data_IF_945441412503
#
_entry.id   IF_945441412503
#
_cell.length_a   1.000
_cell.length_b   1.000
_cell.length_c   1.000
_cell.angle_alpha   90.00
_cell.angle_beta   90.00
_cell.angle_gamma   90.00
#
_symmetry.space_group_name_H-M   'P 1'
#
loop_
_entity.id
_entity.type
_entity.pdbx_description
1 polymer ?
#
# COMPACT_ATOMS: atom_id res chain seq x y z
N UNK A 1 -8.06 -14.03 -22.63
CA UNK A 1 -7.50 -13.33 -20.97
C UNK A 1 -8.15 -11.82 -20.61
N UNK A 2 -8.11 -12.04 -19.57
CA UNK A 2 -9.12 -10.50 -18.76
C UNK A 2 -8.29 -10.44 -17.42
N UNK A 3 -8.89 -9.41 -16.17
CA UNK A 3 -8.51 -9.78 -14.75
C UNK A 3 -8.58 -10.68 -14.56
N UNK A 4 -10.32 -11.24 -14.71
CA UNK A 4 -11.02 -12.38 -14.15
C UNK A 4 -10.51 -13.42 -14.04
N UNK A 5 -9.56 -14.01 -15.46
CA UNK A 5 -9.02 -15.25 -15.73
C UNK A 5 -7.69 -15.44 -14.89
N UNK A 6 -7.01 -13.91 -14.78
CA UNK A 6 -6.01 -14.24 -13.53
C UNK A 6 -6.03 -14.57 -12.34
N UNK A 7 -7.07 -13.60 -11.86
CA UNK A 7 -8.09 -13.59 -10.05
C UNK A 7 -8.60 -14.91 -10.19
N UNK A 8 -9.17 -16.00 -11.24
CA UNK A 8 -9.43 -16.91 -11.20
C UNK A 8 -8.61 -18.35 -11.12
N UNK A 9 -6.98 -17.98 -11.68
CA UNK A 9 -5.94 -19.04 -11.57
C UNK A 9 -5.19 -18.47 -10.27
N UNK A 10 -5.22 -18.00 -9.58
CA UNK A 10 -4.46 -17.20 -8.55
C UNK A 10 -5.45 -17.83 -7.51
N UNK A 11 -6.74 -18.03 -7.62
CA UNK A 11 -7.75 -18.78 -6.34
C UNK A 11 -7.19 -19.67 -6.55
N UNK A 12 -7.68 -21.02 -7.76
CA UNK A 12 -7.41 -22.06 -7.68
C UNK A 12 -5.85 -22.54 -7.44
N UNK A 13 -5.26 -21.80 -7.68
CA UNK A 13 -3.35 -21.67 -7.16
C UNK A 13 -3.56 -22.36 -5.68
N UNK A 14 -4.37 -21.23 -4.73
CA UNK A 14 -4.50 -21.49 -3.26
C UNK A 14 -5.42 -22.61 -3.08
N UNK A 15 -6.31 -23.00 -3.50
CA UNK A 15 -7.87 -23.20 -3.28
C UNK A 15 -8.02 -24.60 -3.92
N UNK A 16 -6.97 -25.53 -4.62
CA UNK A 16 -7.05 -26.39 -5.32
C UNK A 16 -7.33 -27.96 -4.39
N UNK A 17 -8.06 -29.00 -4.54
CA UNK A 17 -9.26 -28.76 -5.38
C UNK A 17 -10.50 -27.78 -4.89
N UNK A 18 -10.82 -27.30 -5.92
CA UNK A 18 -11.81 -26.50 -6.02
C UNK A 18 -13.57 -26.55 -6.30
N UNK A 19 -14.37 -27.19 -5.35
CA UNK A 19 -15.69 -27.58 -5.78
C UNK A 19 -16.38 -26.37 -6.70
N UNK A 20 -17.26 -26.64 -7.67
CA UNK A 20 -17.23 -26.07 -8.81
C UNK A 20 -18.65 -25.15 -7.84
N UNK A 21 -19.42 -25.67 -7.59
CA UNK A 21 -20.51 -24.53 -6.63
C UNK A 21 -19.99 -23.69 -5.98
N UNK A 22 -18.73 -23.55 -5.36
CA UNK A 22 -17.72 -22.46 -4.71
C UNK A 22 -17.01 -21.68 -5.56
N UNK A 23 -16.90 -22.08 -6.95
CA UNK A 23 -16.16 -21.40 -7.54
C UNK A 23 -17.32 -20.71 -8.15
N UNK A 24 -18.64 -21.26 -8.68
CA UNK A 24 -19.98 -19.74 -9.47
C UNK A 24 -20.18 -19.33 -7.92
N UNK A 25 -20.26 -19.40 -7.16
CA UNK A 25 -21.14 -18.43 -6.06
C UNK A 25 -19.93 -17.62 -5.77
N UNK A 26 -18.72 -17.38 -5.71
CA UNK A 26 -17.51 -16.60 -5.59
C UNK A 26 -17.16 -16.08 -6.49
N UNK A 27 -17.14 -16.04 -7.45
CA UNK A 27 -17.01 -15.53 -8.39
C UNK A 27 -18.39 -14.89 -9.56
N UNK A 28 -19.60 -15.27 -9.00
CA UNK A 28 -20.82 -14.85 -9.95
C UNK A 28 -20.89 -15.89 -11.27
N UNK A 29 -19.96 -16.22 -11.21
CA UNK A 29 -20.05 -16.71 -13.16
C UNK A 29 -20.45 -17.90 -13.43
N UNK A 30 -20.96 -17.99 -14.40
CA UNK A 30 -21.85 -19.66 -14.93
C UNK A 30 -20.92 -20.74 -15.18
N UNK A 31 -20.72 -22.00 -14.72
CA UNK A 31 -20.11 -23.17 -15.23
C UNK A 31 -19.61 -23.01 -16.42
N UNK A 32 -20.38 -22.79 -17.69
CA UNK A 32 -20.02 -22.24 -19.08
C UNK A 32 -18.84 -21.56 -19.24
N UNK A 33 -18.85 -20.18 -18.27
CA UNK A 33 -17.75 -19.07 -18.51
C UNK A 33 -16.47 -19.55 -17.42
N UNK A 34 -16.69 -20.15 -16.69
CA UNK A 34 -15.33 -20.91 -16.10
C UNK A 34 -14.82 -22.04 -16.87
N UNK A 35 -15.66 -22.94 -17.86
CA UNK A 35 -15.15 -23.73 -18.78
C UNK A 35 -14.40 -23.03 -19.86
N UNK A 36 -14.57 -21.91 -20.02
CA UNK A 36 -14.18 -21.06 -21.43
C UNK A 36 -13.06 -20.41 -21.26
N UNK A 37 -13.21 -20.51 -19.70
CA UNK A 37 -11.98 -19.66 -18.65
C UNK A 37 -10.54 -20.35 -18.79
N UNK A 38 -11.08 -21.73 -18.14
CA UNK A 38 -10.17 -23.03 -17.94
C UNK A 38 -9.32 -23.11 -19.54
N UNK A 39 -10.16 -23.10 -20.69
CA UNK A 39 -9.93 -22.98 -22.19
C UNK A 39 -8.97 -22.27 -22.36
N UNK A 40 -8.90 -20.96 -22.14
CA UNK A 40 -8.15 -19.67 -21.91
C UNK A 40 -6.72 -19.99 -21.40
N UNK A 41 -7.01 -20.41 -20.30
CA UNK A 41 -5.70 -20.54 -19.39
C UNK A 41 -5.28 -21.61 -20.03
N UNK A 42 -5.54 -22.88 -19.87
CA UNK A 42 -5.00 -23.58 -20.57
C UNK A 42 -4.02 -23.72 -21.69
N UNK A 43 -4.24 -22.66 -22.70
CA UNK A 43 -3.55 -22.02 -24.01
C UNK A 43 -1.98 -21.93 -23.57
N UNK A 44 -1.84 -21.32 -22.54
CA UNK A 44 -0.62 -21.01 -22.21
C UNK A 44 0.03 -21.56 -20.74
N UNK A 45 -0.61 -22.62 -20.22
CA UNK A 45 -0.24 -23.26 -19.01
C UNK A 45 0.26 -24.59 -19.49
N UNK A 46 1.71 -25.17 -18.91
CA UNK A 46 2.26 -26.51 -19.12
C UNK A 46 0.80 -27.75 -19.46
N UNK A 47 1.05 -28.79 -19.69
CA UNK A 47 0.39 -29.61 -19.74
C UNK A 47 0.19 -30.25 -18.31
N UNK A 48 1.48 -30.45 -17.83
CA UNK A 48 1.22 -30.98 -16.23
C UNK A 48 0.85 -30.54 -15.23
N UNK A 49 0.17 -28.92 -15.58
CA UNK A 49 -0.58 -27.93 -14.42
C UNK A 49 -1.78 -27.34 -15.07
N UNK A 50 -2.83 -28.09 -16.33
CA UNK A 50 -3.07 -27.47 -16.78
C UNK A 50 -4.49 -27.70 -15.95
N UNK A 51 -5.46 -27.25 -15.90
CA UNK A 51 -6.78 -26.70 -15.39
C UNK A 51 -7.86 -28.31 -15.63
N UNK A 52 -8.37 -28.99 -15.14
CA UNK A 52 -9.31 -29.80 -15.29
C UNK A 52 -10.60 -29.65 -14.71
N UNK A 53 -11.86 -30.38 -14.90
CA UNK A 53 -12.81 -30.46 -14.20
C UNK A 53 -13.15 -31.73 -14.17
N UNK A 54 -13.13 -32.48 -12.93
CA UNK A 54 -13.37 -33.51 -12.46
C UNK A 54 -14.77 -33.71 -11.61
N UNK A 55 -16.41 -34.45 -12.68
CA UNK A 55 -16.82 -34.05 -11.76
C UNK A 55 -17.55 -32.90 -11.63
N UNK A 56 -17.50 -32.41 -9.87
CA UNK A 56 -17.66 -31.19 -9.16
C UNK A 56 -16.45 -30.53 -8.50
N UNK A 57 -15.36 -31.06 -9.28
CA UNK A 57 -14.15 -30.39 -8.78
C UNK A 57 -13.85 -29.76 -9.88
N UNK A 58 -12.65 -28.39 -9.47
CA UNK A 58 -11.58 -27.97 -10.61
C UNK A 58 -10.50 -28.56 -10.11
N UNK A 59 -9.44 -29.31 -10.31
CA UNK A 59 -8.08 -29.32 -10.07
C UNK A 59 -7.14 -28.68 -11.21
N UNK A 60 -6.13 -28.49 -10.73
CA UNK A 60 -4.53 -28.55 -10.85
C UNK A 60 -3.62 -28.44 -10.17
N UNK A 61 -2.48 -28.62 -10.70
CA UNK A 61 -0.92 -28.96 -9.78
C UNK A 61 -0.23 -27.31 -10.25
N UNK A 62 -0.98 -26.85 -10.09
CA UNK A 62 -0.19 -25.51 -10.65
C UNK A 62 0.51 -24.58 -9.40
N UNK A 63 1.46 -24.89 -9.37
CA UNK A 63 2.35 -24.09 -8.12
C UNK A 63 2.85 -22.69 -7.69
N UNK A 64 2.90 -21.96 -7.03
CA UNK A 64 3.39 -20.49 -7.22
C UNK A 64 4.58 -20.26 -8.16
N UNK A 65 5.23 -21.26 -8.70
CA UNK A 65 6.35 -21.20 -9.73
C UNK A 65 5.96 -21.12 -10.98
N UNK A 66 5.16 -21.62 -11.32
CA UNK A 66 4.19 -22.14 -12.39
C UNK A 66 3.36 -21.21 -12.64
N UNK A 67 2.89 -20.27 -11.69
CA UNK A 67 1.96 -19.02 -11.93
C UNK A 67 2.94 -17.75 -11.85
N UNK A 68 3.93 -17.49 -12.03
CA UNK A 68 4.33 -16.83 -11.97
C UNK A 68 5.19 -16.48 -13.19
N UNK A 69 5.55 -17.53 -14.01
CA UNK A 69 5.88 -17.84 -15.50
C UNK A 69 4.82 -17.92 -16.70
N UNK A 70 3.54 -18.12 -15.96
CA UNK A 70 2.12 -18.19 -16.88
C UNK A 70 2.01 -16.60 -16.64
N UNK A 71 2.12 -15.99 -16.05
CA UNK A 71 2.40 -14.09 -15.80
C UNK A 71 3.06 -13.61 -16.82
N UNK A 72 4.51 -14.21 -16.76
CA UNK A 72 5.36 -13.53 -17.43
C UNK A 72 5.04 -13.89 -18.86
N UNK A 73 4.37 -14.75 -19.53
CA UNK A 73 3.94 -15.05 -20.90
C UNK A 73 2.89 -14.48 -21.54
N UNK A 74 1.79 -13.60 -20.17
CA UNK A 74 0.82 -12.76 -20.50
C UNK A 74 1.31 -11.51 -21.24
N UNK A 75 1.01 -10.77 -22.66
CA UNK A 75 0.82 -9.94 -22.89
C UNK A 75 -0.38 -9.45 -23.39
N UNK A 76 0.31 -8.06 -23.44
CA UNK A 76 -1.08 -6.97 -23.67
C UNK A 76 -1.82 -7.36 -24.86
N UNK A 77 -1.20 -8.00 -26.22
CA UNK A 77 -2.26 -8.55 -27.30
C UNK A 77 -2.99 -9.60 -26.99
N UNK A 78 -2.56 -10.35 -26.03
CA UNK A 78 -3.73 -11.24 -25.14
C UNK A 78 -3.98 -10.86 -23.95
N UNK A 79 -4.24 -9.60 -23.69
CA UNK A 79 -4.66 -9.32 -22.14
C UNK A 79 -5.93 -8.06 -22.30
N UNK A 80 -6.88 -8.04 -21.89
CA UNK A 80 -8.08 -7.04 -22.46
C UNK A 80 -7.62 -6.64 -20.70
N UNK A 81 -7.22 -4.98 -20.77
CA UNK A 81 -7.08 -4.32 -20.00
C UNK A 81 -8.13 -3.38 -19.56
N UNK A 82 -8.52 -3.83 -18.17
CA UNK A 82 -9.35 -2.45 -17.72
C UNK A 82 -9.11 -0.92 -17.99
N UNK A 83 -9.93 0.09 -17.84
CA UNK A 83 -9.76 1.64 -17.35
C UNK A 83 -9.13 2.16 -16.52
N UNK A 84 -9.17 1.02 -15.48
CA UNK A 84 -8.51 1.36 -14.14
C UNK A 84 -7.09 1.28 -14.39
N UNK A 85 -6.25 -0.10 -14.98
CA UNK A 85 -5.48 -0.63 -15.30
C UNK A 85 -4.58 0.37 -15.94
N UNK A 86 -5.50 0.97 -16.92
CA UNK A 86 -4.60 1.53 -18.00
C UNK A 86 -4.16 3.42 -17.97
N UNK A 87 -4.99 3.45 -16.78
CA UNK A 87 -5.28 4.79 -15.74
C UNK A 87 -3.96 5.06 -14.97
N UNK A 88 -3.91 3.67 -14.01
CA UNK A 88 -2.93 3.88 -13.44
C UNK A 88 -1.34 3.74 -13.84
N UNK A 89 -1.28 2.93 -15.20
CA UNK A 89 0.00 2.77 -15.64
C UNK A 89 0.48 3.99 -16.49
N UNK A 90 -0.46 4.08 -16.81
CA UNK A 90 -0.35 6.70 -17.48
C UNK A 90 -0.17 7.26 -16.29
N UNK A 91 -1.03 7.17 -15.79
CA UNK A 91 -0.56 8.27 -14.06
C UNK A 91 1.01 8.11 -13.54
N UNK A 92 1.75 6.87 -14.09
CA UNK A 92 3.13 6.30 -13.16
C UNK A 92 3.97 7.52 -14.71
N UNK A 93 3.63 7.07 -16.00
CA UNK A 93 3.84 7.50 -16.67
C UNK A 93 4.40 8.87 -16.78
N UNK A 94 2.97 9.79 -15.99
CA UNK A 94 3.02 11.19 -15.99
C UNK A 94 3.90 11.55 -14.96
N UNK A 95 3.92 10.87 -14.26
CA UNK A 95 4.53 11.48 -13.09
C UNK A 95 6.01 11.19 -13.34
N UNK A 96 6.81 10.32 -14.09
CA UNK A 96 8.10 9.69 -14.53
C UNK A 96 8.25 10.62 -15.60
N UNK A 97 8.05 11.17 -16.58
CA UNK A 97 7.77 12.15 -17.74
C UNK A 97 7.25 13.65 -17.63
N UNK A 98 7.77 14.62 -18.15
CA UNK A 98 7.56 15.91 -18.33
C UNK A 98 6.00 16.27 -18.91
N UNK A 99 6.07 15.53 -19.89
CA UNK A 99 4.33 15.62 -20.62
C UNK A 99 4.36 13.86 -21.81
N UNK A 100 3.47 13.29 -21.86
CA UNK A 100 3.75 11.78 -22.58
C UNK A 100 2.05 12.16 -23.44
N UNK A 101 2.81 11.44 -24.49
CA UNK A 101 1.57 11.61 -25.66
C UNK A 101 0.72 10.40 -25.38
N UNK A 102 -0.60 10.69 -24.95
CA UNK A 102 -1.74 9.46 -24.99
C UNK A 102 -1.85 8.69 -25.95
N UNK A 103 -1.96 9.42 -26.77
CA UNK A 103 -2.34 8.22 -27.72
C UNK A 103 -1.07 7.15 -28.52
N UNK A 104 0.21 8.38 -28.61
CA UNK A 104 1.10 7.01 -28.71
C UNK A 104 0.98 6.49 -27.57
N UNK A 105 1.49 6.31 -26.34
CA UNK A 105 1.47 5.47 -25.12
C UNK A 105 0.54 4.65 -25.02
N UNK A 106 -0.90 4.99 -25.65
CA UNK A 106 -2.05 3.98 -25.43
C UNK A 106 -1.42 2.60 -26.35
N UNK A 107 -0.46 3.07 -27.68
CA UNK A 107 -0.84 1.99 -28.14
C UNK A 107 -0.19 0.55 -27.92
N UNK A 108 0.78 0.23 -26.90
CA UNK A 108 0.64 -0.76 -25.87
C UNK A 108 0.10 -1.53 -25.32
N UNK A 109 -1.51 -1.11 -25.09
CA UNK A 109 -2.56 -1.84 -24.75
C UNK A 109 -3.22 -2.51 -25.85
N UNK A 110 -3.38 -2.30 -27.62
CA UNK A 110 -3.99 -2.50 -28.31
C UNK A 110 -5.63 -2.24 -28.15
N UNK A 111 -5.86 -1.20 -27.51
CA UNK A 111 -6.96 -0.67 -27.42
C UNK A 111 -7.56 0.66 -28.71
N UNK A 112 -8.94 0.84 -29.07
CA UNK A 112 -9.37 1.72 -30.00
C UNK A 112 -9.57 3.13 -29.09
N UNK A 113 -8.98 4.54 -30.24
CA UNK A 113 -9.02 5.25 -29.91
C UNK A 113 -10.75 5.78 -28.62
N UNK A 114 -11.55 5.26 -29.06
CA UNK A 114 -12.85 5.16 -28.25
C UNK A 114 -12.80 4.65 -26.87
N UNK A 115 -12.01 3.82 -26.58
CA UNK A 115 -11.40 3.03 -25.42
C UNK A 115 -10.94 4.28 -24.45
N UNK A 116 -9.75 4.99 -25.22
CA UNK A 116 -8.83 6.08 -24.69
C UNK A 116 -9.85 6.86 -24.12
N UNK A 117 -11.09 7.39 -24.60
CA UNK A 117 -11.79 8.29 -24.74
C UNK A 117 -12.58 8.58 -23.71
N UNK A 118 -12.58 6.51 -23.10
CA UNK A 118 -13.72 6.49 -22.15
C UNK A 118 -12.62 6.34 -21.17
N UNK A 119 -11.62 5.70 -21.13
CA UNK A 119 -10.41 6.23 -19.94
C UNK A 119 -10.36 7.32 -19.10
N UNK A 120 -10.77 8.52 -20.30
CA UNK A 120 -10.40 9.99 -19.20
C UNK A 120 -11.60 10.18 -18.01
N UNK A 121 -12.67 9.79 -18.10
CA UNK A 121 -13.39 9.94 -16.37
C UNK A 121 -12.71 9.71 -15.35
N UNK A 122 -12.03 8.25 -15.66
CA UNK A 122 -11.28 7.14 -15.07
C UNK A 122 -10.34 8.03 -14.34
N UNK A 123 -9.53 8.49 -15.13
CA UNK A 123 -8.39 9.74 -15.03
C UNK A 123 -8.16 10.39 -14.25
N UNK A 124 -9.57 11.42 -14.84
CA UNK A 124 -10.21 12.91 -14.03
C UNK A 124 -10.38 11.97 -12.56
N UNK A 125 -11.18 11.59 -12.33
CA UNK A 125 -11.66 11.12 -10.85
C UNK A 125 -10.21 10.52 -10.02
N UNK A 126 -9.28 10.19 -10.84
CA UNK A 126 -7.70 9.78 -9.90
C UNK A 126 -6.95 10.78 -9.60
N UNK A 127 -7.40 12.02 -10.41
CA UNK A 127 -6.37 13.11 -9.98
C UNK A 127 -7.10 14.31 -9.21
N UNK A 128 -8.51 14.15 -9.52
CA UNK A 128 -9.66 15.12 -8.49
C UNK A 128 -9.30 14.45 -6.78
N UNK A 129 -9.29 12.93 -6.81
CA UNK A 129 -9.05 12.73 -5.22
C UNK A 129 -7.90 12.91 -4.85
N UNK A 130 -6.65 13.39 -5.47
CA UNK A 130 -5.59 13.68 -4.79
C UNK A 130 -5.51 15.04 -4.80
N UNK A 131 -6.08 15.77 -5.68
CA UNK A 131 -5.77 17.74 -5.48
C UNK A 131 -4.73 17.69 -6.97
N UNK A 132 -4.78 16.64 -8.21
CA UNK A 132 -4.02 17.02 -8.84
C UNK A 132 -4.99 17.63 -9.96
N UNK A 133 -4.21 17.68 -11.23
CA UNK A 133 -5.08 18.13 -12.41
C UNK A 133 -4.19 17.47 -13.76
N UNK A 134 -4.43 17.40 -15.01
CA UNK A 134 -4.14 16.92 -16.15
C UNK A 134 -4.32 18.07 -17.04
N UNK A 135 -3.02 18.63 -16.94
CA UNK A 135 -2.84 19.80 -17.91
C UNK A 135 -2.70 19.12 -19.58
N UNK A 136 -3.46 19.53 -20.39
CA UNK A 136 -2.74 19.63 -22.10
C UNK A 136 -1.72 20.19 -22.22
N UNK A 137 -0.72 19.98 -23.64
CA UNK A 137 -0.05 20.53 -24.06
C UNK A 137 -0.05 20.76 -24.84
N UNK A 138 -0.39 21.60 -26.10
CA UNK A 138 -0.59 21.48 -27.50
C UNK A 138 0.38 21.50 -28.59
N UNK A 139 -0.18 20.45 -29.29
CA UNK A 139 0.90 19.19 -29.86
C UNK A 139 2.09 18.78 -29.04
N UNK A 140 2.02 18.52 -27.82
CA UNK A 140 2.69 17.63 -27.08
C UNK A 140 2.44 16.34 -26.73
N UNK A 141 1.00 16.77 -25.71
CA UNK A 141 0.68 15.72 -24.89
C UNK A 141 0.08 16.23 -23.85
N UNK A 142 -0.03 15.00 -22.68
CA UNK A 142 -0.17 15.86 -20.94
C UNK A 142 0.65 15.81 -20.07
N UNK A 143 0.37 16.81 -19.41
CA UNK A 143 1.10 16.64 -18.03
C UNK A 143 0.23 16.53 -16.79
N UNK A 144 1.14 15.97 -15.72
CA UNK A 144 0.38 16.35 -14.34
C UNK A 144 0.70 17.56 -13.76
N UNK A 145 0.01 17.91 -12.98
CA UNK A 145 0.24 19.60 -12.18
C UNK A 145 -0.56 19.94 -11.08
N UNK A 146 -0.12 20.54 -9.86
CA UNK A 146 -0.63 19.95 -8.27
C UNK A 146 0.52 20.22 -7.40
N UNK A 147 0.01 19.79 -6.67
CA UNK A 147 1.23 19.47 -5.14
C UNK A 147 2.09 18.63 -5.54
N UNK A 148 3.62 18.81 -5.70
CA UNK A 148 4.55 18.21 -6.07
C UNK A 148 4.13 16.59 -5.14
N UNK A 149 4.51 16.63 -3.37
CA UNK A 149 4.26 16.13 -2.76
C UNK A 149 2.86 15.33 -2.51
N UNK A 150 1.62 15.45 -2.74
CA UNK A 150 0.45 14.85 -3.44
C UNK A 150 0.88 13.52 -3.98
N UNK A 151 1.22 14.28 -5.26
CA UNK A 151 2.01 13.59 -6.65
C UNK A 151 2.74 13.05 -6.27
N UNK A 152 3.79 12.72 -5.90
CA UNK A 152 4.97 11.81 -5.50
C UNK A 152 4.04 10.69 -4.34
N UNK A 153 3.47 11.24 -3.49
CA UNK A 153 2.90 9.93 -2.65
C UNK A 153 1.86 8.63 -3.11
N UNK A 154 1.21 9.57 -4.23
CA UNK A 154 0.27 8.89 -5.17
C UNK A 154 0.90 8.30 -6.21
N UNK A 155 1.83 8.43 -6.60
CA UNK A 155 2.36 7.81 -8.07
C UNK A 155 3.47 6.50 -7.04
N UNK A 156 3.98 6.83 -5.90
CA UNK A 156 4.52 5.88 -4.86
C UNK A 156 3.55 4.75 -4.55
N UNK A 157 2.43 5.42 -4.68
CA UNK A 157 1.65 3.90 -3.48
C UNK A 157 1.01 2.85 -4.86
N UNK A 158 1.07 3.49 -6.35
CA UNK A 158 0.67 2.51 -7.24
C UNK A 158 2.06 2.16 -7.77
N UNK A 159 3.20 2.45 -7.85
CA UNK A 159 4.30 1.42 -7.94
C UNK A 159 4.55 0.54 -6.72
N UNK A 160 4.31 0.63 -5.30
CA UNK A 160 4.94 0.07 -4.39
C UNK A 160 4.14 -1.56 -4.70
N UNK A 161 3.22 -1.72 -5.07
CA UNK A 161 2.48 -3.26 -5.66
C UNK A 161 3.32 -3.62 -6.20
N UNK A 162 4.12 -3.07 -7.07
CA UNK A 162 4.93 -3.46 -8.32
C UNK A 162 6.02 -3.85 -8.17
N UNK A 163 6.61 -3.70 -7.12
CA UNK A 163 8.07 -3.55 -7.14
C UNK A 163 8.26 -4.21 -5.46
N UNK A 164 9.73 -5.48 -5.58
CA UNK A 164 10.04 -6.02 -4.38
C UNK A 164 11.62 -5.27 -4.27
N UNK A 165 11.33 -5.49 -2.32
CA UNK A 165 13.17 -5.73 -2.21
C UNK A 165 14.01 -6.44 -2.33
N UNK A 166 14.78 -6.16 -3.53
CA UNK A 166 15.84 -7.67 -3.51
C UNK A 166 16.93 -7.59 -2.56
N UNK A 167 18.17 -8.10 -3.32
CA UNK A 167 19.29 -8.03 -2.89
C UNK A 167 20.24 -6.76 -2.57
N UNK A 168 20.42 -5.56 -1.48
CA UNK A 168 21.49 -5.41 -1.15
C UNK A 168 20.85 -3.75 -1.46
N UNK A 169 19.60 -4.50 -0.52
CA UNK A 169 18.04 -3.13 -0.78
C UNK A 169 18.02 -2.99 -2.20
N UNK A 170 18.09 -3.26 -3.21
CA UNK A 170 17.65 -3.03 -4.84
C UNK A 170 16.15 -2.90 -4.95
N UNK A 171 15.58 -2.66 -6.06
CA UNK A 171 14.20 -2.38 -6.28
C UNK A 171 14.11 -3.58 -7.56
N UNK A 172 13.28 -4.58 -7.36
CA UNK A 172 13.55 -4.79 -8.44
C UNK A 172 11.85 -5.78 -8.81
N UNK A 173 11.33 -5.96 -10.02
CA UNK A 173 9.90 -6.12 -10.29
C UNK A 173 9.47 -7.56 -9.46
N UNK A 174 8.01 -7.09 -8.92
CA UNK A 174 7.48 -8.14 -7.88
C UNK A 174 7.41 -9.09 -9.11
N UNK A 175 7.59 -10.37 -8.97
CA UNK A 175 7.59 -11.55 -9.81
C UNK A 175 6.37 -12.37 -10.10
N UNK A 176 5.36 -11.88 -9.12
CA UNK A 176 3.71 -12.19 -9.94
C UNK A 176 2.94 -10.94 -10.11
N UNK A 177 3.91 -10.04 -10.93
CA UNK A 177 3.19 -9.33 -11.72
C UNK A 177 2.88 -9.64 -12.89
N UNK A 178 0.87 -8.96 -12.60
CA UNK A 178 0.26 -9.34 -13.86
C UNK A 178 0.70 -8.09 -14.98
N UNK A 179 0.19 -8.20 -16.32
CA UNK A 179 0.96 -7.62 -17.55
C UNK A 179 0.89 -5.77 -17.11
N UNK A 180 -0.47 -5.52 -16.58
CA UNK A 180 0.23 -3.82 -16.22
C UNK A 180 0.92 -3.96 -15.28
N UNK A 181 0.55 -4.09 -14.04
CA UNK A 181 1.77 -3.74 -13.02
C UNK A 181 3.12 -4.22 -13.46
N UNK A 182 3.43 -5.21 -14.09
CA UNK A 182 4.76 -5.56 -14.91
C UNK A 182 5.37 -4.23 -16.18
N UNK A 183 4.24 -3.67 -16.46
CA UNK A 183 4.71 -2.45 -17.57
C UNK A 183 5.11 -1.28 -16.40
N UNK A 184 4.37 -0.87 -15.41
CA UNK A 184 4.68 0.15 -14.23
C UNK A 184 5.86 -0.21 -13.44
N UNK A 185 6.34 -1.65 -13.12
CA UNK A 185 7.44 -2.03 -12.62
C UNK A 185 8.35 -1.75 -13.85
N UNK A 186 8.61 -1.79 -15.04
CA UNK A 186 9.65 -2.01 -15.84
C UNK A 186 10.27 -0.56 -16.27
N UNK A 187 9.12 0.40 -16.15
CA UNK A 187 8.97 1.98 -16.36
C UNK A 187 9.79 2.43 -15.37
N UNK A 188 9.32 2.06 -14.10
CA UNK A 188 10.03 2.88 -12.92
C UNK A 188 11.21 2.52 -12.80
N UNK A 189 11.39 1.34 -12.97
CA UNK A 189 12.70 0.70 -12.74
C UNK A 189 13.91 1.12 -13.98
N UNK A 190 13.20 1.10 -15.29
CA UNK A 190 13.95 2.02 -15.81
C UNK A 190 14.45 3.16 -15.88
N UNK A 191 13.81 3.91 -15.17
CA UNK A 191 13.22 5.57 -15.50
C UNK A 191 13.86 5.91 -14.05
N UNK A 192 14.09 5.43 -12.99
CA UNK A 192 14.65 6.01 -11.80
C UNK A 192 15.97 4.43 -11.66
N UNK A 193 16.41 4.25 -12.27
CA UNK A 193 17.63 3.23 -12.19
C UNK A 193 18.87 3.83 -11.37
N UNK A 194 19.58 4.98 -11.96
CA UNK A 194 20.21 5.77 -11.02
C UNK A 194 19.59 6.08 -9.97
N UNK A 195 18.47 6.67 -9.56
CA UNK A 195 17.98 7.00 -8.54
C UNK A 195 17.65 6.28 -7.24
N UNK A 196 17.65 4.75 -7.55
CA UNK A 196 17.30 3.84 -7.22
C UNK A 196 18.43 3.26 -6.23
N UNK A 197 19.91 3.15 -7.04
CA UNK A 197 21.19 3.31 -6.11
C UNK A 197 21.23 4.16 -5.20
N UNK A 198 20.84 5.96 -5.38
CA UNK A 198 21.00 6.58 -4.52
C UNK A 198 20.37 7.16 -3.62
N UNK A 199 18.85 6.56 -3.92
CA UNK A 199 17.76 6.39 -2.49
C UNK A 199 18.63 5.07 -1.75
N UNK A 200 19.46 3.59 -1.71
CA UNK A 200 19.71 2.77 -1.06
C UNK A 200 20.78 3.30 -0.46
N UNK A 201 21.75 4.77 -1.13
CA UNK A 201 22.91 4.90 -0.54
C UNK A 201 22.47 5.63 1.04
N UNK A 202 21.40 6.81 0.50
CA UNK A 202 20.51 7.53 1.45
C UNK A 202 19.93 6.82 2.90
N UNK A 203 19.56 5.43 2.45
CA UNK A 203 19.25 5.13 3.62
C UNK A 203 20.11 3.98 4.80
N UNK A 204 20.68 3.88 3.74
CA UNK A 204 22.09 3.06 4.38
C UNK A 204 23.24 4.03 5.27
N UNK A 205 23.52 5.27 4.95
CA UNK A 205 24.23 6.53 5.48
C UNK A 205 23.92 6.94 6.63
N UNK A 206 22.09 7.03 5.95
CA UNK A 206 21.50 8.59 7.25
C UNK A 206 20.33 8.00 7.68
N UNK A 207 19.89 6.65 7.38
CA UNK A 207 18.66 6.44 8.12
C UNK A 207 18.66 5.06 8.85
N UNK A 208 19.03 4.28 8.21
CA UNK A 208 19.59 2.99 8.74
C UNK A 208 19.79 3.02 10.22
N UNK A 209 21.04 3.68 10.44
CA UNK A 209 21.69 3.90 11.76
C UNK A 209 21.11 4.43 12.53
N UNK A 210 20.35 5.59 12.63
CA UNK A 210 19.11 5.78 13.50
C UNK A 210 18.20 5.37 14.02
N UNK A 211 17.58 4.54 12.83
CA UNK A 211 15.79 3.50 13.15
C UNK A 211 16.04 2.40 12.21
N UNK A 212 15.08 1.14 12.50
CA UNK A 212 14.82 -0.15 11.64
C UNK A 212 13.43 0.03 11.30
N UNK A 213 13.52 0.44 9.99
CA UNK A 213 11.85 -0.08 9.58
C UNK A 213 11.66 -1.58 9.20
N UNK A 214 10.45 -2.13 9.19
CA UNK A 214 9.60 -3.21 8.58
C UNK A 214 10.02 -2.83 7.28
N UNK A 215 9.74 -4.34 6.61
CA UNK A 215 9.83 -4.29 5.20
C UNK A 215 9.48 -3.40 4.56
N UNK A 216 8.00 -3.52 4.71
CA UNK A 216 7.19 -2.31 4.36
C UNK A 216 7.12 -1.16 4.07
N UNK A 217 7.49 -0.83 5.13
CA UNK A 217 8.18 1.22 5.36
C UNK A 217 9.65 1.28 4.94
N UNK A 218 10.55 0.25 4.82
CA UNK A 218 11.64 0.38 3.79
C UNK A 218 11.40 0.41 2.41
N UNK A 219 10.67 -0.43 2.49
CA UNK A 219 9.96 -0.75 0.44
C UNK A 219 9.42 0.26 0.31
N UNK A 220 8.77 1.15 0.84
CA UNK A 220 8.04 2.30 0.56
C UNK A 220 8.77 3.76 0.49
N UNK A 221 9.54 3.97 1.59
CA UNK A 221 10.85 4.57 1.43
C UNK A 221 11.47 4.65 0.80
N UNK A 222 12.28 3.27 0.13
CA UNK A 222 12.85 3.42 -1.09
C UNK A 222 12.45 3.65 -1.95
N UNK A 223 11.07 3.27 -2.82
CA UNK A 223 10.11 3.60 -3.58
C UNK A 223 9.91 5.37 -3.95
N UNK A 224 9.79 6.16 -2.95
CA UNK A 224 9.19 7.46 -2.55
C UNK A 224 10.48 8.36 -2.77
N UNK A 225 11.80 7.95 -2.29
CA UNK A 225 13.15 8.30 -2.63
C UNK A 225 13.66 8.58 -3.55
N UNK A 226 13.40 7.48 -4.60
CA UNK A 226 14.17 6.94 -5.77
C UNK A 226 13.02 8.00 -6.76
N UNK A 227 11.65 7.89 -6.63
CA UNK A 227 10.72 8.90 -7.33
C UNK A 227 11.10 10.75 -7.15
N UNK A 228 10.87 10.86 -5.64
CA UNK A 228 11.25 12.27 -5.49
C UNK A 228 12.59 12.72 -6.00
N UNK A 229 13.86 11.69 -6.35
CA UNK A 229 15.10 12.46 -6.49
C UNK A 229 15.03 12.35 -8.06
N UNK A 230 14.49 11.27 -8.65
CA UNK A 230 13.97 11.46 -10.00
C UNK A 230 13.25 12.77 -10.26
N UNK A 231 12.37 13.40 -9.93
CA UNK A 231 11.65 14.67 -10.06
C UNK A 231 12.22 15.67 -9.36
N UNK A 232 13.33 15.80 -8.35
CA UNK A 232 14.08 16.90 -8.36
C UNK A 232 14.63 16.86 -9.41
N UNK A 233 15.80 15.77 -10.08
CA UNK A 233 16.43 15.75 -10.93
C UNK A 233 15.51 16.33 -13.22
N UNK A 234 14.63 16.25 -12.79
CA UNK A 234 14.12 17.00 -13.43
C UNK A 234 13.31 18.35 -13.31
N UNK A 235 13.40 19.20 -12.54
CA UNK A 235 13.14 20.38 -12.06
C UNK A 235 12.13 20.44 -11.31
N UNK A 236 11.35 19.07 -10.58
CA UNK A 236 9.62 19.46 -10.01
C UNK A 236 10.18 18.99 -8.50
N UNK A 237 10.27 20.25 -7.58
CA UNK A 237 10.90 20.44 -6.24
C UNK A 237 9.59 20.54 -5.57
N UNK A 238 9.19 20.19 -4.39
CA UNK A 238 8.68 20.37 -3.41
C UNK A 238 8.73 21.88 -3.02
N UNK A 239 8.22 22.97 -3.19
CA UNK A 239 8.30 24.61 -2.84
C UNK A 239 7.79 24.94 -1.45
N UNK A 240 6.98 24.38 -1.00
CA UNK A 240 5.94 24.92 -0.27
C UNK A 240 5.63 23.43 0.66
N UNK A 241 6.23 23.32 2.06
CA UNK A 241 6.08 22.08 2.41
C UNK A 241 4.70 22.26 3.84
N UNK A 242 4.17 23.93 3.91
CA UNK A 242 3.51 24.11 5.01
C UNK A 242 2.16 22.96 5.73
N UNK A 243 1.66 21.86 4.44
CA UNK A 243 0.92 21.17 4.42
C UNK A 243 1.15 19.68 5.24
N UNK A 244 2.70 20.00 5.12
CA UNK A 244 3.65 18.56 6.28
C UNK A 244 3.82 19.04 8.02
N UNK A 245 3.90 20.35 8.20
CA UNK A 245 4.27 20.83 9.46
C UNK A 245 2.66 20.99 10.65
N UNK A 246 2.12 19.71 10.38
CA UNK A 246 1.30 19.46 11.30
C UNK A 246 1.06 18.54 12.85
N UNK A 247 2.53 18.00 12.42
CA UNK A 247 3.28 17.38 13.47
C UNK A 247 4.58 17.57 13.70
N UNK A 248 4.95 17.39 15.09
CA UNK A 248 6.68 17.56 14.86
C UNK A 248 7.30 15.72 14.59
N UNK A 249 8.67 16.27 13.65
CA UNK A 249 8.99 15.59 12.87
C UNK A 249 10.92 15.36 13.72
N UNK A 250 11.26 14.04 13.20
CA UNK A 250 12.84 14.09 13.27
C UNK A 250 13.32 14.15 12.15
N UNK A 251 14.22 15.50 12.29
CA UNK A 251 15.09 16.01 11.19
C UNK A 251 16.43 15.04 10.88
N UNK A 252 16.14 13.95 9.91
CA UNK A 252 16.76 13.05 9.43
C UNK A 252 18.51 14.16 8.25
N UNK A 253 17.63 14.83 7.88
CA UNK A 253 18.34 15.91 7.11
C UNK A 253 19.52 15.19 5.80
N UNK A 254 18.60 14.40 5.05
CA UNK A 254 18.82 13.09 4.24
C UNK A 254 18.86 14.26 2.68
N UNK A 255 18.12 15.01 2.50
CA UNK A 255 17.93 16.20 1.30
C UNK A 255 19.12 17.13 1.28
N UNK A 256 19.07 17.96 0.39
CA UNK A 256 20.20 19.17 0.67
C UNK A 256 18.91 20.49 0.79
N UNK A 257 17.76 20.05 -0.01
CA UNK A 257 16.82 20.69 0.28
C UNK A 257 15.86 21.13 1.14
N UNK A 258 15.47 22.25 2.22
CA UNK A 258 14.71 22.10 3.63
C UNK A 258 12.98 21.18 3.55
N UNK A 259 12.20 22.12 2.58
CA UNK A 259 11.00 21.80 2.35
C UNK A 259 11.00 19.96 1.77
N UNK A 260 11.62 19.67 0.75
CA UNK A 260 11.73 18.47 0.68
C UNK A 260 12.26 17.59 2.04
N UNK A 261 12.83 17.61 2.83
CA UNK A 261 13.34 17.07 3.99
C UNK A 261 12.19 17.11 5.00
N UNK A 262 11.18 18.39 4.92
CA UNK A 262 9.91 18.18 6.51
C UNK A 262 8.84 17.19 5.65
N UNK A 263 9.19 17.35 4.06
CA UNK A 263 8.15 16.20 3.88
C UNK A 263 8.64 14.73 4.01
N UNK A 264 9.72 14.29 3.90
CA UNK A 264 10.11 13.47 3.84
C UNK A 264 10.99 12.78 5.67
N UNK A 265 10.82 13.67 6.93
CA UNK A 265 10.91 13.51 7.99
C UNK A 265 9.46 12.93 8.02
N UNK A 266 8.42 13.68 7.64
CA UNK A 266 6.82 13.16 8.05
C UNK A 266 6.89 12.14 7.24
N UNK A 267 6.81 11.48 6.03
CA UNK A 267 6.84 10.07 5.82
C UNK A 267 6.93 9.46 6.28
N UNK A 268 8.29 9.78 7.13
CA UNK A 268 9.65 8.78 7.52
C UNK A 268 8.72 8.15 9.25
N UNK A 269 8.08 9.42 9.48
CA UNK A 269 6.85 9.22 10.86
C UNK A 269 6.11 8.66 10.43
N UNK A 270 5.30 8.32 9.68
CA UNK A 270 4.37 7.40 9.59
C UNK A 270 4.12 6.13 8.83
N UNK A 271 5.79 5.43 9.08
CA UNK A 271 6.02 4.44 8.69
C UNK A 271 5.96 3.24 9.91
N UNK A 272 5.56 1.94 9.86
CA UNK A 272 5.88 0.90 10.74
C UNK A 272 7.49 0.85 10.92
N UNK A 273 7.86 1.40 12.52
CA UNK A 273 9.58 0.77 12.91
C UNK A 273 9.36 -0.50 13.55
N UNK A 274 10.45 -1.57 13.11
CA UNK A 274 11.23 -2.78 13.79
C UNK A 274 12.01 -2.30 15.50
N UNK A 275 12.69 -1.30 15.27
CA UNK A 275 13.56 -0.31 16.11
C UNK A 275 13.22 0.92 15.79
N UNK A 276 13.06 1.67 17.14
CA UNK A 276 13.43 3.20 17.26
C UNK A 276 13.64 3.70 18.77
N UNK A 277 14.69 4.44 18.82
CA UNK A 277 15.36 4.71 19.85
C UNK A 277 14.94 5.78 20.76
N UNK A 278 13.72 6.26 20.37
CA UNK A 278 13.31 7.07 21.18
C UNK A 278 11.67 7.32 20.43
N UNK A 279 10.86 7.93 21.12
CA UNK A 279 9.65 8.38 20.92
C UNK A 279 9.71 10.00 20.69
N UNK A 280 8.90 10.24 19.92
CA UNK A 280 8.74 11.94 19.36
C UNK A 280 7.38 12.20 19.70
N UNK A 281 7.61 13.42 20.91
CA UNK A 281 6.18 13.67 21.59
C UNK A 281 5.80 15.04 20.55
N UNK A 282 4.84 15.24 20.24
CA UNK A 282 4.26 16.54 19.74
C UNK A 282 3.14 17.00 21.17
N UNK A 283 3.80 17.97 21.08
CA UNK A 283 3.02 19.02 22.41
C UNK A 283 1.57 18.86 22.75
N UNK A 284 0.86 19.18 21.05
CA UNK A 284 -0.72 19.15 20.54
C UNK A 284 -1.12 17.79 20.68
N UNK A 285 -0.15 16.47 20.68
CA UNK A 285 -1.25 15.59 20.63
C UNK A 285 -1.12 14.76 21.82
N UNK A 286 0.13 14.98 22.74
CA UNK A 286 0.13 14.12 23.93
C UNK A 286 -1.00 14.34 24.78
N UNK A 287 -1.72 15.31 25.02
CA UNK A 287 -2.74 15.37 25.86
C UNK A 287 -4.22 15.04 25.52
N UNK A 288 -4.25 14.45 24.52
CA UNK A 288 -5.32 13.72 23.66
C UNK A 288 -5.20 12.38 23.68
N UNK A 289 -3.89 11.91 23.32
CA UNK A 289 -3.51 10.67 23.60
C UNK A 289 -3.64 9.95 24.94
N UNK A 290 -3.16 10.74 26.06
CA UNK A 290 -3.52 10.13 27.37
C UNK A 290 -4.63 10.19 27.71
N UNK A 291 -5.81 10.94 27.07
CA UNK A 291 -7.26 10.59 27.74
C UNK A 291 -7.68 9.88 26.48
N UNK A 292 -7.41 8.98 25.42
CA UNK A 292 -7.66 8.11 24.95
C UNK A 292 -7.05 6.97 25.67
N UNK A 293 -5.98 6.57 25.80
CA UNK A 293 -5.30 5.87 26.87
C UNK A 293 -6.01 6.14 28.29
N UNK A 294 -6.69 6.85 28.95
CA UNK A 294 -7.42 6.74 29.78
C UNK A 294 -8.95 5.92 29.76
N UNK A 295 -9.42 6.28 28.82
CA UNK A 295 -10.68 5.84 28.14
C UNK A 295 -10.70 3.98 27.92
N UNK A 296 -9.53 3.79 26.64
CA UNK A 296 -9.04 2.46 26.58
C UNK A 296 -9.22 1.41 27.78
N UNK A 297 -8.25 2.09 28.89
CA UNK A 297 -8.09 1.23 29.95
C UNK A 297 -8.77 1.26 30.96
N UNK A 298 -10.25 2.34 30.74
CA UNK A 298 -11.28 1.34 31.87
C UNK A 298 -12.43 0.48 31.01
N UNK A 299 -12.33 0.28 29.69
CA UNK A 299 -12.26 -1.20 28.97
C UNK A 299 -11.75 -2.43 29.41
N UNK A 300 -10.86 -2.35 30.25
CA UNK A 300 -9.98 -3.53 30.55
C UNK A 300 -10.68 -3.94 31.59
N UNK A 301 -10.76 -5.28 32.18
CA UNK A 301 -10.50 -6.08 33.37
C UNK A 301 -9.82 -5.91 34.02
N UNK A 302 -8.60 -5.47 33.54
CA UNK A 302 -7.26 -6.24 34.31
C UNK A 302 -6.88 -4.56 34.66
N UNK A 303 -5.53 -4.57 35.29
CA UNK A 303 -4.75 -3.21 35.36
C UNK A 303 -3.66 -3.08 34.83
N UNK A 304 -3.47 -2.46 34.14
CA UNK A 304 -2.78 -1.49 33.24
C UNK A 304 -1.09 -1.37 34.39
N UNK A 305 -0.21 -2.18 34.17
CA UNK A 305 1.06 -2.69 34.99
C UNK A 305 1.95 -1.79 34.57
N UNK A 306 2.17 -1.73 32.98
CA UNK A 306 3.16 -0.63 32.59
C UNK A 306 2.73 0.53 31.68
N UNK A 307 2.18 1.68 32.48
CA UNK A 307 1.38 2.88 31.88
C UNK A 307 2.45 3.18 30.46
N UNK A 308 3.74 3.60 30.31
CA UNK A 308 4.65 4.26 30.20
C UNK A 308 4.66 3.57 28.56
N UNK A 309 4.86 1.81 28.44
CA UNK A 309 4.75 1.36 27.14
C UNK A 309 3.35 1.49 26.68
N UNK A 310 2.37 1.09 27.16
CA UNK A 310 0.71 1.24 27.24
C UNK A 310 0.88 2.70 26.11
N UNK A 311 1.11 3.70 27.02
CA UNK A 311 1.06 5.08 26.73
C UNK A 311 1.90 5.40 25.28
N UNK A 312 3.17 4.91 25.41
CA UNK A 312 3.69 4.93 24.02
C UNK A 312 3.42 4.55 22.51
N UNK A 313 3.45 2.81 22.91
CA UNK A 313 2.65 2.42 21.83
C UNK A 313 1.45 2.63 21.27
N UNK A 314 0.61 3.19 22.22
CA UNK A 314 -0.67 3.44 21.58
C UNK A 314 -0.53 5.26 20.72
N UNK A 315 0.50 6.11 21.34
CA UNK A 315 0.71 7.05 21.38
C UNK A 315 1.75 7.16 19.77
N UNK A 316 2.73 6.50 19.52
CA UNK A 316 3.18 5.91 17.77
C UNK A 316 2.28 5.48 16.97
N UNK A 317 1.59 4.81 17.71
CA UNK A 317 0.72 4.01 16.49
C UNK A 317 -0.90 5.41 16.30
N UNK A 318 -1.05 6.03 16.84
CA UNK A 318 -2.08 7.44 16.59
C UNK A 318 -1.36 8.30 15.90
N UNK A 319 -0.09 8.85 16.39
CA UNK A 319 0.43 9.56 15.60
C UNK A 319 1.03 9.02 14.03
N UNK A 320 0.91 8.20 13.75
CA UNK A 320 1.40 7.23 12.26
C UNK A 320 0.38 6.87 11.65
N UNK A 321 -1.15 7.12 12.31
CA UNK A 321 -2.63 6.94 11.62
C UNK A 321 -2.88 8.46 11.02
N UNK A 322 -2.37 9.38 11.79
CA UNK A 322 -2.89 11.02 11.60
C UNK A 322 -2.00 10.92 10.32
N UNK A 323 -0.93 11.23 10.54
CA UNK A 323 -0.37 10.92 8.99
C UNK A 323 -0.75 10.33 7.46
N UNK A 324 -0.92 9.48 8.25
CA UNK A 324 -1.22 8.22 7.19
C UNK A 324 -2.53 8.80 6.71
N UNK A 325 -4.04 8.72 7.25
CA UNK A 325 -5.01 9.50 6.71
C UNK A 325 -4.86 10.71 6.13
N UNK A 326 -4.23 11.83 6.35
CA UNK A 326 -4.20 12.88 6.20
C UNK A 326 -3.53 12.82 4.12
N UNK A 327 -2.56 11.57 4.32
CA UNK A 327 -1.94 12.06 3.15
C UNK A 327 -2.79 10.15 1.88
N UNK A 328 -3.60 9.93 2.88
CA UNK A 328 -4.33 8.74 1.94
C UNK A 328 -3.59 7.23 1.88
N UNK A 329 -2.12 7.42 2.70
CA UNK A 329 -0.92 5.70 3.00
C UNK A 329 -1.87 5.10 3.37
N UNK A 330 -2.35 4.39 2.60
CA UNK A 330 -3.43 3.32 3.10
C UNK A 330 -2.33 1.18 2.71
N UNK A 331 -2.37 0.92 3.55
CA UNK A 331 -2.12 -0.84 3.45
C UNK A 331 -2.22 -1.17 4.01
N UNK A 332 -3.00 -2.32 2.95
CA UNK A 332 -3.81 -3.12 3.04
C UNK A 332 -3.35 -3.98 4.15
N UNK A 333 -4.04 -5.05 5.02
CA UNK A 333 -3.78 -6.07 5.67
C UNK A 333 -5.04 -7.03 5.79
N UNK A 334 -5.14 -8.01 5.02
CA UNK A 334 -6.08 -8.91 4.79
C UNK A 334 -6.23 -9.53 6.43
N UNK A 335 -5.61 -9.77 7.19
CA UNK A 335 -5.22 -10.20 8.59
C UNK A 335 -6.07 -9.49 9.76
N UNK A 336 -6.41 -8.12 9.51
CA UNK A 336 -7.37 -7.24 10.10
C UNK A 336 -9.05 -7.46 10.06
N UNK A 337 -9.29 -7.67 8.80
CA UNK A 337 -10.94 -7.41 8.06
C UNK A 337 -11.92 -8.27 9.24
N UNK A 338 -11.24 -9.11 10.07
CA UNK A 338 -12.07 -9.99 10.57
C UNK A 338 -12.32 -9.39 11.96
N UNK A 339 -11.37 -8.38 12.27
CA UNK A 339 -10.96 -8.10 13.66
C UNK A 339 -12.52 -7.17 14.62
N UNK A 340 -13.07 -6.79 13.56
CA UNK A 340 -14.52 -5.96 13.70
C UNK A 340 -15.55 -7.34 14.22
N UNK A 341 -15.60 -8.29 13.73
CA UNK A 341 -16.46 -9.53 13.63
C UNK A 341 -16.21 -10.00 15.18
N UNK A 342 -14.81 -10.43 15.58
CA UNK A 342 -14.65 -10.83 16.63
C UNK A 342 -14.37 -10.08 17.93
N UNK A 343 -14.74 -8.90 17.86
CA UNK A 343 -14.48 -7.95 19.04
C UNK A 343 -15.09 -6.77 18.60
N UNK A 344 -16.52 -7.11 18.63
CA UNK A 344 -17.50 -6.07 17.98
C UNK A 344 -17.20 -5.14 19.48
N UNK A 345 -17.89 -5.29 20.34
CA UNK A 345 -17.64 -4.25 21.92
C UNK A 345 -16.60 -3.73 21.82
N UNK A 346 -15.56 -3.88 21.95
CA UNK A 346 -14.20 -3.60 22.24
C UNK A 346 -14.09 -2.35 20.84
N UNK A 347 -14.43 -2.55 19.57
CA UNK A 347 -14.18 -1.84 18.65
C UNK A 347 -15.28 -0.70 18.40
N UNK A 348 -16.60 -0.93 19.06
CA UNK A 348 -17.06 0.63 19.42
C UNK A 348 -16.50 1.03 20.21
N UNK A 349 -15.79 0.76 21.50
CA UNK A 349 -15.23 1.55 22.16
C UNK A 349 -13.90 2.08 21.86
N UNK A 350 -13.10 1.44 20.97
CA UNK A 350 -12.00 2.11 20.58
C UNK A 350 -12.62 3.45 19.55
N UNK A 351 -13.43 3.40 18.63
CA UNK A 351 -14.49 4.24 17.76
C UNK A 351 -14.65 5.43 18.38
N UNK A 352 -15.24 5.10 19.43
CA UNK A 352 -15.42 6.64 20.48
C UNK A 352 -14.22 6.75 21.02
N UNK A 353 -13.01 6.12 21.52
CA UNK A 353 -12.09 6.64 22.21
C UNK A 353 -11.25 7.69 21.43
N UNK A 354 -11.52 7.51 19.72
CA UNK A 354 -10.26 8.26 19.10
C UNK A 354 -11.19 9.43 18.58
N UNK A 355 -12.42 9.83 18.75
CA UNK A 355 -13.48 10.67 18.06
C UNK A 355 -13.13 12.44 18.50
N UNK A 356 -12.09 12.43 20.09
CA UNK A 356 -11.43 13.50 20.26
C UNK A 356 -10.48 14.04 19.07
N UNK A 357 -9.83 12.76 18.86
CA UNK A 357 -8.37 12.97 17.90
C UNK A 357 -8.75 13.52 16.16
N UNK A 358 -10.04 12.72 15.74
CA UNK A 358 -10.76 12.52 14.41
C UNK A 358 -10.98 14.16 14.42
N UNK A 359 -11.84 14.25 15.66
CA UNK A 359 -12.17 16.42 15.17
C UNK A 359 -10.87 16.92 15.15
N UNK A 360 -9.99 16.61 15.83
CA UNK A 360 -9.30 17.54 16.23
C UNK A 360 -8.21 18.07 14.97
N UNK A 361 -7.80 16.73 14.64
CA UNK A 361 -7.13 16.79 13.17
C UNK A 361 -7.38 16.59 12.08
N UNK A 362 -9.23 16.67 11.53
CA UNK A 362 -10.07 16.68 10.73
C UNK A 362 -9.78 15.58 10.23
N UNK A 363 -9.90 14.01 10.60
CA UNK A 363 -9.15 12.89 9.76
C UNK A 363 -10.11 11.80 10.30
N UNK A 364 -10.67 10.56 9.81
CA UNK A 364 -11.03 9.71 10.20
C UNK A 364 -10.18 8.48 10.18
N UNK A 365 -10.27 7.15 11.41
CA UNK A 365 -9.69 6.36 11.51
C UNK A 365 -10.06 5.35 10.65
N UNK A 366 -9.61 4.60 9.95
CA UNK A 366 -10.26 3.60 8.83
C UNK A 366 -10.32 2.22 9.60
N UNK A 367 -11.01 1.53 9.35
CA UNK A 367 -11.44 0.23 9.77
C UNK A 367 -10.01 -0.34 9.96
N UNK A 368 -8.99 -1.05 9.45
CA UNK A 368 -7.74 -0.78 9.51
C UNK A 368 -6.99 -0.64 10.61
N UNK A 369 -7.15 1.04 11.28
CA UNK A 369 -6.35 1.57 12.39
C UNK A 369 -7.00 1.06 13.63
N UNK A 370 -8.61 1.28 13.67
CA UNK A 370 -9.49 0.41 14.76
C UNK A 370 -8.92 -0.90 15.28
N UNK A 371 -9.12 -1.62 14.02
CA UNK A 371 -8.76 -2.95 14.23
C UNK A 371 -7.43 -3.24 14.74
N UNK A 372 -6.13 -2.31 14.42
CA UNK A 372 -4.75 -2.17 14.99
C UNK A 372 -5.63 -1.78 16.18
N UNK A 373 -5.57 -0.71 16.87
CA UNK A 373 -6.21 -0.37 18.02
C UNK A 373 -6.50 -1.16 19.05
N UNK A 374 -7.67 -2.39 18.37
CA UNK A 374 -8.35 -3.04 18.96
C UNK A 374 -7.40 -4.61 19.70
N UNK A 375 -5.92 -5.06 18.55
CA UNK A 375 -5.50 -5.84 18.51
C UNK A 375 -3.96 -4.79 19.52
N UNK A 376 -3.64 -3.98 19.62
CA UNK A 376 -2.85 -3.75 20.53
C UNK A 376 -3.50 -3.43 22.22
N UNK A 377 -4.97 -3.14 22.09
CA UNK A 377 -5.21 -3.19 23.65
C UNK A 377 -5.57 -4.75 24.24
N UNK A 378 -5.76 -5.91 23.00
CA UNK A 378 -5.64 -7.34 23.22
C UNK A 378 -4.37 -7.63 23.96
N UNK A 379 -3.02 -7.01 22.94
CA UNK A 379 -2.00 -7.77 23.51
C UNK A 379 -1.85 -7.27 24.97
N UNK A 380 -2.22 -6.27 25.46
CA UNK A 380 -2.11 -5.87 26.75
C UNK A 380 -3.19 -6.43 27.91
N UNK A 381 -4.03 -6.43 27.29
CA UNK A 381 -4.73 -7.63 27.77
C UNK A 381 -4.62 -8.95 28.71
N UNK A 382 -3.59 -9.40 27.76
CA UNK A 382 -3.48 -10.63 27.99
C UNK A 382 -1.63 -10.66 28.21
N UNK A 383 -0.74 -9.90 28.29
CA UNK A 383 0.20 -9.64 29.12
C UNK A 383 0.13 -8.91 30.25
N UNK A 384 -0.85 -8.10 30.84
CA UNK A 384 -1.55 -8.54 32.30
C UNK A 384 -1.94 -9.58 32.58
N UNK A 385 -2.79 -10.40 32.10
CA UNK A 385 -3.53 -11.64 32.66
C UNK A 385 -2.13 -12.49 32.55
N UNK A 386 -1.13 -12.70 32.47
CA UNK A 386 0.22 -13.87 32.25
C UNK A 386 0.88 -12.88 33.74
N UNK A 387 1.36 -11.64 33.82
CA UNK A 387 1.68 -11.08 35.19
C UNK A 387 1.04 -11.17 36.31
N UNK A 388 -0.49 -10.82 36.28
CA UNK A 388 -1.18 -11.39 37.57
C UNK A 388 -1.12 -12.88 37.62
N UNK A 389 -1.09 -13.93 36.99
CA UNK A 389 -0.95 -15.41 37.22
C UNK A 389 0.14 -15.64 37.87
N UNK A 390 1.28 -14.82 37.50
CA UNK A 390 2.48 -15.20 37.95
C UNK A 390 2.57 -14.89 39.26
N UNK A 391 2.32 -13.30 39.78
CA UNK A 391 2.29 -13.01 40.90
C UNK A 391 1.46 -13.90 41.57
N UNK A 392 0.23 -14.53 41.56
CA UNK A 392 -0.72 -15.61 42.47
C UNK A 392 0.21 -16.58 42.24
N UNK A 393 1.13 -17.27 41.65
CA UNK A 393 2.00 -18.24 41.86
C UNK A 393 3.27 -18.08 42.41
N UNK A 394 3.59 -17.30 42.89
CA UNK A 394 5.11 -16.87 43.54
C UNK A 394 4.35 -16.68 45.52
N UNK A 395 3.46 -16.66 45.88
CA UNK A 395 2.74 -16.55 46.92
C UNK A 395 2.77 -17.78 47.62
N UNK A 396 3.20 -18.94 46.74
CA UNK A 396 3.37 -20.40 47.53
C UNK A 396 4.27 -21.00 47.61
#
# INVERSE_FOLDING_TARGET
>A
MNHFDLSFLKYLQDNSPLPVEEAVERFGKTLSTLKRTMKELNELLPENVQLHQDNQFITTRIGYSEYRQFLARVQFNRYITTAEERVKDLFVALCLHDVVNKNDYYKKFYVSAGTVKNDNPVMMSLVQERDLIVQSIPRKGSRLAGDEFQLRLAACMTILKTVEIGEDHRLIAHQANEPTGRSIAEQFLHECAAQINQAVDYYEEKISPVIALGYNGRKYLLVYLSLALHRIRRGHRITESSAAEFLTTFPYGVLPDADENICLDLLIASLTFTHRPFTLYDARLVSYVKRTCHALAGCLENTIHNQHAWFAEIYNFIYAAIIQNKFHLWFDDKKLHDVQRRYPELWEHVQYAVKEIEHHWQTTFSAIHLATLVLIIKKYALKNRVLAIRKSGSLL
#
